data_IF_590333882393
#
_entry.id   IF_590333882393
#
_cell.length_a   1.000
_cell.length_b   1.000
_cell.length_c   1.000
_cell.angle_alpha   90.00
_cell.angle_beta   90.00
_cell.angle_gamma   90.00
#
_symmetry.space_group_name_H-M   'P 1'
#
loop_
_entity.id
_entity.type
_entity.pdbx_description
1 polymer ?
#
# COMPACT_ATOMS: atom_id res chain seq x y z
N UNK A 1 8.06 -44.34 -10.44
CA UNK A 1 7.23 -43.51 -10.40
C UNK A 1 7.95 -42.13 -10.45
N UNK A 2 7.98 -41.40 -11.47
CA UNK A 2 8.86 -40.04 -11.93
C UNK A 2 7.43 -38.84 -11.38
N UNK A 3 7.54 -38.31 -10.37
CA UNK A 3 6.77 -37.04 -10.42
C UNK A 3 7.51 -35.96 -11.33
N UNK A 4 7.06 -35.55 -12.67
CA UNK A 4 7.22 -34.09 -13.33
C UNK A 4 7.14 -32.78 -13.03
N UNK A 5 7.73 -32.63 -12.55
CA UNK A 5 7.96 -30.77 -12.16
C UNK A 5 8.08 -30.46 -13.35
N UNK A 6 6.82 -29.64 -13.79
CA UNK A 6 6.52 -29.08 -15.29
C UNK A 6 6.35 -27.64 -15.34
N UNK A 7 7.32 -26.75 -15.51
CA UNK A 7 7.55 -25.82 -16.47
C UNK A 7 6.51 -24.61 -15.81
N UNK A 8 7.72 -23.87 -14.88
CA UNK A 8 6.14 -22.35 -14.50
C UNK A 8 7.54 -21.30 -14.73
N UNK A 9 8.65 -21.70 -15.32
CA UNK A 9 9.72 -20.21 -15.65
C UNK A 9 9.64 -19.60 -17.20
N UNK A 10 8.95 -20.47 -17.88
CA UNK A 10 8.94 -19.96 -18.91
C UNK A 10 7.91 -18.23 -19.23
N UNK A 11 6.92 -18.42 -18.85
CA UNK A 11 5.97 -17.39 -18.67
C UNK A 11 5.74 -16.08 -18.03
N UNK A 12 6.53 -16.43 -16.59
CA UNK A 12 6.95 -15.27 -15.37
C UNK A 12 7.96 -14.28 -16.35
N UNK A 13 8.93 -14.83 -17.18
CA UNK A 13 9.87 -13.78 -17.77
C UNK A 13 9.38 -13.05 -18.75
N UNK A 14 8.30 -13.79 -20.21
CA UNK A 14 7.30 -12.81 -20.73
C UNK A 14 6.61 -12.02 -20.28
N UNK A 15 5.90 -12.07 -19.15
CA UNK A 15 5.22 -11.06 -18.34
C UNK A 15 5.91 -9.69 -18.44
N UNK A 16 6.56 -9.96 -17.48
CA UNK A 16 7.65 -8.89 -16.54
C UNK A 16 8.58 -8.24 -17.47
N UNK A 17 8.61 -8.40 -18.77
CA UNK A 17 9.30 -7.91 -19.70
C UNK A 17 8.74 -6.63 -20.49
N UNK A 18 7.38 -6.50 -19.94
CA UNK A 18 6.45 -5.62 -20.19
C UNK A 18 5.99 -4.27 -19.17
N UNK A 19 6.91 -5.18 -18.04
CA UNK A 19 6.75 -4.13 -16.85
C UNK A 19 8.10 -3.33 -16.42
N UNK A 20 7.91 -2.11 -16.61
CA UNK A 20 8.98 -1.39 -16.17
C UNK A 20 9.15 -1.25 -15.08
N UNK A 21 9.95 -1.96 -13.80
CA UNK A 21 9.94 -2.24 -12.76
C UNK A 21 10.41 -0.46 -11.94
N UNK A 22 9.23 0.02 -11.74
CA UNK A 22 9.55 1.05 -11.17
C UNK A 22 10.22 0.78 -9.74
N UNK A 23 11.39 1.42 -9.77
CA UNK A 23 12.06 0.43 -8.37
C UNK A 23 11.07 0.55 -6.90
N UNK A 24 10.72 -0.40 -6.29
CA UNK A 24 9.72 0.28 -4.94
C UNK A 24 10.85 0.35 -4.38
N UNK A 25 10.24 2.03 -3.52
CA UNK A 25 10.58 2.18 -2.13
C UNK A 25 10.02 1.05 -1.31
N UNK A 26 10.50 0.84 0.14
CA UNK A 26 10.18 0.05 0.73
C UNK A 26 8.28 -0.28 1.09
N UNK A 27 8.14 -1.53 1.45
CA UNK A 27 6.82 -1.57 1.17
C UNK A 27 6.52 -2.34 2.59
N UNK A 28 5.31 -1.97 3.38
CA UNK A 28 5.03 -2.69 4.64
C UNK A 28 4.21 -4.06 4.74
N UNK A 29 3.45 -3.88 3.84
CA UNK A 29 2.22 -5.22 4.04
C UNK A 29 2.67 -5.98 2.14
N UNK A 30 3.33 -6.01 1.76
CA UNK A 30 3.86 -6.33 0.11
C UNK A 30 3.82 -7.91 0.39
N UNK A 31 3.15 -8.73 -0.10
CA UNK A 31 3.89 -10.08 -0.01
C UNK A 31 4.29 -10.68 -1.59
N UNK A 32 5.51 -10.88 -1.72
CA UNK A 32 6.05 -11.14 -2.70
C UNK A 32 7.02 -10.11 -3.42
N UNK A 33 7.40 -10.23 -4.43
CA UNK A 33 7.73 -8.75 -5.09
C UNK A 33 7.01 -7.71 -5.95
N UNK A 34 7.44 -6.63 -5.22
CA UNK A 34 6.40 -5.55 -5.76
C UNK A 34 6.90 -5.30 -7.07
N UNK A 35 5.83 -5.27 -8.51
CA UNK A 35 5.77 -4.81 -9.61
C UNK A 35 4.56 -3.82 -9.98
N UNK A 36 5.30 -2.98 -10.04
CA UNK A 36 4.16 -1.95 -10.72
C UNK A 36 4.11 -1.47 -12.02
N UNK A 37 2.29 -1.47 -12.35
CA UNK A 37 2.54 -1.52 -13.98
C UNK A 37 2.61 0.25 -14.53
N UNK A 38 2.13 0.78 -13.35
CA UNK A 38 2.26 2.15 -13.36
C UNK A 38 2.93 3.05 -12.47
N UNK A 39 3.27 4.63 -12.44
CA UNK A 39 3.54 5.22 -11.27
C UNK A 39 2.48 5.22 -10.36
N UNK A 40 1.04 5.33 -11.01
CA UNK A 40 0.32 5.34 -9.81
C UNK A 40 -0.33 4.24 -9.34
N UNK A 41 -0.01 3.47 -9.93
CA UNK A 41 -0.11 2.04 -8.88
C UNK A 41 0.80 2.16 -7.97
N UNK A 42 1.97 2.12 -8.37
CA UNK A 42 3.19 1.96 -7.11
C UNK A 42 2.59 3.62 -5.93
N UNK A 43 1.92 4.83 -6.54
CA UNK A 43 1.65 5.32 -5.63
C UNK A 43 0.44 5.08 -4.88
N UNK A 44 -0.62 3.97 -5.23
CA UNK A 44 -1.36 4.09 -4.70
C UNK A 44 -1.47 2.64 -3.77
N UNK A 45 0.23 1.93 -4.04
CA UNK A 45 0.71 0.57 -3.36
C UNK A 45 0.89 1.36 -1.73
N UNK A 46 1.32 3.08 -1.71
CA UNK A 46 1.65 3.32 -0.72
C UNK A 46 0.66 3.84 0.49
N UNK A 47 -0.37 3.48 -0.63
CA UNK A 47 -2.12 3.95 0.07
C UNK A 47 -2.50 2.50 0.79
N UNK A 48 -2.41 1.48 0.60
CA UNK A 48 -2.62 0.06 0.71
C UNK A 48 -1.35 -0.41 1.92
N UNK A 49 -0.24 0.19 1.95
CA UNK A 49 0.67 -0.13 3.34
C UNK A 49 -0.05 0.70 4.53
N UNK A 50 -0.16 1.86 4.09
CA UNK A 50 -0.94 2.97 5.15
C UNK A 50 -2.41 2.80 6.08
N UNK A 51 -3.16 1.61 4.97
CA UNK A 51 -4.78 1.51 5.68
C UNK A 51 -4.95 0.52 6.40
N UNK A 52 -4.95 0.62 8.05
CA UNK A 52 -4.93 -0.09 9.04
C UNK A 52 -6.22 -1.29 8.68
N UNK A 53 -7.14 -1.61 7.82
CA UNK A 53 -7.63 -2.20 6.70
C UNK A 53 -7.10 -3.28 6.67
N UNK A 54 -5.92 -3.20 5.67
CA UNK A 54 -5.47 -3.82 4.66
C UNK A 54 -4.20 -4.61 5.62
N UNK A 55 -4.38 -5.84 5.61
CA UNK A 55 -3.57 -6.84 6.65
C UNK A 55 -2.34 -7.37 5.55
N UNK A 56 -2.60 -7.47 4.47
CA UNK A 56 -1.81 -7.60 3.37
C UNK A 56 -2.31 -7.48 1.78
N UNK A 57 -0.89 -7.13 0.80
CA UNK A 57 -1.66 -7.45 -0.42
C UNK A 57 0.42 -7.67 -1.46
N UNK A 58 -0.49 -7.96 -2.55
CA UNK A 58 0.23 -8.63 -3.70
C UNK A 58 0.07 -8.16 -5.13
N UNK A 59 1.40 -8.25 -5.81
CA UNK A 59 0.93 -7.74 -7.68
C UNK A 59 0.84 -9.02 -7.92
N UNK A 60 -0.32 -7.87 -8.65
CA UNK A 60 -1.03 -9.09 -9.49
C UNK A 60 -0.33 -9.40 -11.38
N UNK A 61 0.51 -9.95 -11.78
CA UNK A 61 1.37 -10.08 -13.04
C UNK A 61 0.59 -10.87 -13.74
N UNK A 62 0.09 -11.85 -13.39
CA UNK A 62 -1.08 -12.32 -14.69
C UNK A 62 -2.04 -12.07 -14.92
N UNK A 63 -2.57 -12.16 -16.13
CA UNK A 63 -4.05 -11.55 -16.63
C UNK A 63 -4.73 -12.62 -16.12
N UNK A 64 -6.42 -11.68 -15.70
CA UNK A 64 -7.55 -12.43 -15.56
C UNK A 64 -8.24 -12.52 -16.79
N UNK A 65 -8.14 -13.85 -17.57
CA UNK A 65 -8.66 -14.65 -19.06
C UNK A 65 -10.18 -14.85 -18.85
N UNK A 66 -10.69 -14.15 -19.84
CA UNK A 66 -12.43 -14.53 -19.98
C UNK A 66 -12.10 -15.63 -21.31
N UNK A 67 -12.15 -16.64 -21.13
CA UNK A 67 -12.16 -17.44 -22.45
C UNK A 67 -13.99 -17.81 -22.30
N UNK A 68 -14.45 -17.27 -23.23
CA UNK A 68 -16.11 -17.33 -23.37
C UNK A 68 -16.33 -17.88 -24.54
N UNK A 69 -15.27 -18.54 -24.98
CA UNK A 69 -15.52 -19.97 -26.44
C UNK A 69 -15.61 -18.87 -27.69
N UNK A 70 -14.70 -17.05 -27.25
CA UNK A 70 -14.84 -16.38 -28.48
C UNK A 70 -13.19 -16.98 -29.19
N UNK A 71 -13.47 -16.70 -30.42
CA UNK A 71 -11.64 -16.81 -30.72
C UNK A 71 -11.02 -16.28 -30.67
N UNK A 72 -11.00 -15.28 -29.66
CA UNK A 72 -9.78 -13.97 -29.59
C UNK A 72 -10.65 -14.31 -27.69
N UNK A 73 -9.43 -14.59 -26.62
CA UNK A 73 -10.03 -14.41 -25.44
C UNK A 73 -9.58 -13.26 -25.02
N UNK A 74 -10.76 -12.26 -24.13
CA UNK A 74 -10.23 -11.21 -23.14
C UNK A 74 -9.44 -11.21 -22.29
N UNK A 75 -8.33 -10.87 -22.17
CA UNK A 75 -7.17 -10.46 -21.11
C UNK A 75 -7.18 -9.22 -20.26
N UNK A 76 -7.27 -9.56 -19.35
CA UNK A 76 -7.11 -7.70 -18.19
C UNK A 76 -6.31 -8.73 -17.16
N UNK A 77 -5.38 -7.50 -16.82
CA UNK A 77 -4.76 -7.29 -16.00
C UNK A 77 -5.06 -6.45 -15.02
N UNK A 78 -4.92 -7.36 -13.67
CA UNK A 78 -5.25 -6.64 -12.47
C UNK A 78 -4.26 -5.67 -12.05
N UNK A 79 -3.90 -5.05 -11.10
CA UNK A 79 -3.22 -4.79 -10.25
C UNK A 79 -2.37 -5.39 -8.90
N UNK A 80 -3.64 -5.03 -8.34
CA UNK A 80 -3.29 -5.40 -6.34
C UNK A 80 -4.37 -7.17 -6.36
N UNK A 81 -3.94 -8.09 -5.89
CA UNK A 81 -5.01 -8.88 -4.49
C UNK A 81 -4.42 -8.29 -3.56
N UNK A 82 -5.37 -7.77 -2.52
CA UNK A 82 -5.40 -7.01 -1.61
C UNK A 82 -6.22 -8.12 -0.29
N UNK A 83 -5.53 -8.01 0.79
CA UNK A 83 -6.46 -9.15 1.90
C UNK A 83 -6.95 -7.63 3.21
N UNK A 84 -7.94 -8.13 3.63
CA UNK A 84 -8.62 -7.51 4.43
C UNK A 84 -9.38 -8.03 5.47
N UNK A 85 -9.07 -7.63 6.85
CA UNK A 85 -9.86 -8.72 7.97
C UNK A 85 -10.93 -9.09 7.44
N UNK A 86 -11.97 -8.63 6.33
CA UNK A 86 -13.31 -8.74 6.06
C UNK A 86 -13.64 -9.28 4.87
N UNK A 87 -12.66 -9.43 3.47
CA UNK A 87 -12.54 -9.40 2.26
C UNK A 87 -11.16 -9.36 1.53
N UNK A 88 -11.18 -10.26 0.50
CA UNK A 88 -10.83 -10.12 -0.62
C UNK A 88 -10.99 -9.26 -1.60
N UNK A 89 -9.83 -8.09 -2.09
CA UNK A 89 -10.13 -7.49 -3.34
C UNK A 89 -9.36 -7.79 -4.11
N UNK A 90 -9.46 -7.80 -5.73
CA UNK A 90 -8.70 -7.21 -6.92
C UNK A 90 -9.01 -5.79 -6.95
N UNK A 91 -7.51 -5.30 -7.61
CA UNK A 91 -7.65 -3.66 -7.11
C UNK A 91 -7.39 -3.52 -8.64
N UNK A 92 -7.97 -2.71 -9.10
CA UNK A 92 -7.21 -2.52 -10.84
C UNK A 92 -7.46 -0.64 -11.27
N UNK A 93 -6.25 0.15 -11.01
CA UNK A 93 -5.91 1.25 -10.98
C UNK A 93 -6.48 1.64 -12.31
N UNK A 94 -6.76 2.85 -13.07
CA UNK A 94 -7.33 3.38 -13.84
C UNK A 94 -7.17 4.46 -13.94
N UNK A 95 -7.26 5.40 -15.56
CA UNK A 95 -6.64 6.59 -15.85
C UNK A 95 -8.21 7.53 -15.34
N UNK A 96 -9.38 7.15 -15.67
CA UNK A 96 -10.70 7.62 -15.37
C UNK A 96 -11.33 6.19 -14.77
N UNK A 97 -12.52 6.84 -13.66
CA UNK A 97 -13.85 5.95 -13.72
C UNK A 97 -14.42 5.20 -15.04
N UNK A 98 -14.33 3.95 -15.28
CA UNK A 98 -14.91 3.29 -16.05
C UNK A 98 -16.03 2.58 -15.60
N UNK A 99 -16.47 2.91 -14.45
CA UNK A 99 -17.05 1.77 -14.27
C UNK A 99 -16.63 0.68 -14.20
N UNK A 100 -17.50 -0.67 -13.32
CA UNK A 100 -16.97 -1.76 -13.11
C UNK A 100 -17.30 -2.72 -14.33
N UNK A 101 -16.19 -3.39 -14.79
CA UNK A 101 -16.24 -4.46 -15.98
C UNK A 101 -16.72 -5.53 -15.56
N UNK A 102 -18.25 -5.64 -15.72
CA UNK A 102 -18.92 -6.76 -15.33
C UNK A 102 -18.31 -8.13 -15.58
N UNK A 103 -17.70 -8.51 -16.58
CA UNK A 103 -17.07 -9.47 -16.07
C UNK A 103 -15.74 -10.33 -15.72
N UNK A 104 -14.88 -9.08 -15.49
CA UNK A 104 -13.98 -9.59 -14.60
C UNK A 104 -14.54 -9.34 -12.95
N UNK A 105 -15.63 -8.89 -12.61
CA UNK A 105 -16.48 -8.81 -11.45
C UNK A 105 -17.13 -10.29 -11.14
N UNK A 106 -17.65 -10.45 -12.20
CA UNK A 106 -17.72 -11.89 -11.67
C UNK A 106 -16.73 -13.06 -11.98
N UNK A 107 -15.77 -12.78 -12.31
CA UNK A 107 -14.57 -13.78 -12.48
C UNK A 107 -13.99 -13.53 -11.47
N UNK A 108 -13.79 -12.30 -10.75
CA UNK A 108 -13.21 -12.40 -9.01
C UNK A 108 -14.14 -13.02 -8.49
N UNK A 109 -15.47 -12.52 -8.60
CA UNK A 109 -16.51 -13.40 -7.37
C UNK A 109 -16.01 -14.67 -7.30
N UNK A 110 -15.86 -15.54 -8.67
CA UNK A 110 -15.84 -16.73 -8.62
C UNK A 110 -14.64 -17.72 -8.01
N UNK A 111 -13.56 -16.72 -7.31
CA UNK A 111 -12.21 -16.86 -7.11
C UNK A 111 -12.11 -15.97 -5.83
N UNK A 112 -13.53 -15.63 -5.28
CA UNK A 112 -13.81 -15.50 -3.84
C UNK A 112 -12.88 -13.77 -3.46
N UNK A 113 -12.91 -13.00 -4.63
CA UNK A 113 -12.70 -11.76 -4.39
C UNK A 113 -13.77 -10.89 -4.93
N UNK A 114 -13.80 -9.34 -3.91
CA UNK A 114 -14.58 -8.52 -4.97
C UNK A 114 -13.49 -7.65 -5.98
N UNK A 115 -14.17 -7.18 -6.77
CA UNK A 115 -13.52 -6.43 -7.81
C UNK A 115 -14.07 -5.12 -7.50
N UNK A 116 -12.60 -4.13 -7.58
CA UNK A 116 -12.78 -2.77 -7.26
C UNK A 116 -11.92 -1.69 -8.24
N UNK A 117 -12.35 -1.20 -8.98
CA UNK A 117 -11.62 0.09 -10.19
C UNK A 117 -11.70 1.50 -9.07
N UNK A 118 -10.29 1.68 -9.05
CA UNK A 118 -10.11 3.19 -8.28
C UNK A 118 -9.48 3.89 -9.71
N UNK A 119 -10.30 5.07 -9.60
CA UNK A 119 -9.43 6.45 -10.89
C UNK A 119 -8.19 7.01 -9.98
N UNK A 120 -7.79 7.44 -11.25
CA UNK A 120 -6.36 8.76 -10.53
C UNK A 120 -6.80 9.26 -9.62
N UNK A 121 -7.94 10.14 -10.55
CA UNK A 121 -8.68 11.37 -9.79
C UNK A 121 -9.07 11.15 -8.42
N UNK A 122 -9.39 9.77 -8.08
CA UNK A 122 -9.38 9.47 -6.48
C UNK A 122 -8.22 9.78 -5.52
N UNK A 123 -6.78 9.48 -5.96
CA UNK A 123 -5.84 9.69 -5.26
C UNK A 123 -4.84 10.87 -5.80
N UNK A 124 -4.90 10.84 -6.40
CA UNK A 124 -3.65 11.56 -7.48
C UNK A 124 -3.82 13.32 -6.88
N UNK A 125 -2.50 13.80 -6.25
CA UNK A 125 -2.63 15.05 -6.39
C UNK A 125 -3.22 14.99 -4.56
N UNK A 126 -3.99 14.48 -3.83
CA UNK A 126 -4.68 14.21 -2.17
C UNK A 126 -2.83 14.32 -1.38
N UNK A 127 -2.93 15.02 -0.92
CA UNK A 127 -2.02 15.56 0.37
C UNK A 127 -1.56 13.83 0.94
N UNK A 128 -2.54 13.34 0.92
CA UNK A 128 -2.40 11.54 1.84
C UNK A 128 -1.62 10.89 0.72
N UNK A 129 -1.31 11.04 -0.55
CA UNK A 129 -0.73 10.25 -1.24
C UNK A 129 0.61 10.78 -0.93
N UNK A 130 1.06 12.11 -1.18
CA UNK A 130 2.28 12.69 -0.91
C UNK A 130 3.01 12.21 0.83
N UNK A 131 2.21 12.14 1.35
CA UNK A 131 2.14 12.05 3.11
C UNK A 131 3.21 10.69 3.32
N UNK A 132 1.84 9.98 2.35
CA UNK A 132 2.86 8.24 2.63
C UNK A 132 3.90 7.97 1.81
N UNK A 133 4.16 8.64 0.83
CA UNK A 133 5.12 8.43 0.06
C UNK A 133 6.44 8.93 1.24
N UNK A 134 6.45 9.92 1.42
CA UNK A 134 7.22 10.51 2.81
C UNK A 134 7.32 9.38 3.84
N UNK A 135 6.62 9.13 4.31
CA UNK A 135 6.74 8.08 5.31
C UNK A 135 6.91 6.86 5.05
N UNK A 136 6.32 5.84 4.11
CA UNK A 136 6.91 4.80 3.60
C UNK A 136 8.62 4.63 3.47
N UNK A 137 9.32 5.86 2.98
CA UNK A 137 10.78 6.10 2.82
C UNK A 137 11.42 5.27 4.24
N UNK A 138 10.48 5.64 5.51
CA UNK A 138 11.46 5.03 6.95
C UNK A 138 10.71 3.21 7.43
N UNK A 139 10.16 3.24 6.28
CA UNK A 139 9.43 1.90 6.35
C UNK A 139 10.11 0.44 7.23
N UNK A 140 11.69 0.53 6.86
CA UNK A 140 12.83 -0.24 7.49
C UNK A 140 13.42 0.56 8.38
N UNK A 141 13.03 1.46 9.01
CA UNK A 141 13.93 1.79 10.46
C UNK A 141 13.12 1.25 11.61
N UNK A 142 13.71 0.94 12.56
CA UNK A 142 12.91 0.65 13.65
C UNK A 142 13.79 1.90 15.15
N UNK A 143 12.43 2.45 15.37
CA UNK A 143 12.79 3.09 16.63
C UNK A 143 13.13 2.58 17.91
N UNK A 144 14.03 3.24 18.55
CA UNK A 144 14.53 3.09 19.91
C UNK A 144 13.30 2.80 20.74
N UNK A 145 13.10 2.02 21.83
CA UNK A 145 12.40 2.00 23.01
C UNK A 145 12.23 3.10 23.71
N UNK A 146 13.46 3.61 23.83
CA UNK A 146 13.73 4.80 25.23
C UNK A 146 12.94 6.04 24.15
N UNK A 147 13.33 6.54 23.12
CA UNK A 147 12.78 7.47 22.09
C UNK A 147 10.96 7.39 22.21
N UNK A 148 10.63 5.85 21.77
CA UNK A 148 8.92 5.58 21.72
C UNK A 148 8.69 6.07 23.65
N UNK A 149 8.92 5.51 24.34
CA UNK A 149 8.29 5.87 26.03
C UNK A 149 8.39 7.46 26.12
N UNK A 150 9.68 8.16 25.58
CA UNK A 150 9.65 9.46 25.88
C UNK A 150 8.46 9.87 25.19
N UNK A 151 8.10 9.47 23.78
CA UNK A 151 7.35 10.32 22.89
C UNK A 151 5.38 10.03 23.58
N UNK A 152 5.49 8.72 23.72
CA UNK A 152 4.12 8.31 24.57
C UNK A 152 3.46 8.76 25.78
N UNK A 153 5.20 8.82 26.77
CA UNK A 153 5.05 9.37 28.02
C UNK A 153 4.41 11.25 27.63
N UNK A 154 5.27 12.02 26.97
CA UNK A 154 4.83 13.04 26.57
C UNK A 154 3.26 13.59 25.81
N UNK A 155 2.80 12.84 25.36
CA UNK A 155 1.21 12.89 24.37
C UNK A 155 0.41 11.98 25.89
N UNK A 156 0.81 11.88 26.80
CA UNK A 156 0.20 10.88 28.11
C UNK A 156 0.01 12.29 29.09
N UNK A 157 0.68 12.78 29.10
CA UNK A 157 0.97 14.31 29.43
C UNK A 157 -0.05 15.48 29.23
N UNK A 158 0.45 15.74 27.61
CA UNK A 158 -0.07 16.62 27.19
C UNK A 158 -1.36 16.65 25.82
N UNK A 159 -1.81 15.28 25.86
CA UNK A 159 -2.65 15.11 25.41
C UNK A 159 -2.60 14.79 23.25
N UNK A 160 -2.05 15.45 22.99
CA UNK A 160 -1.86 16.46 21.53
C UNK A 160 0.04 16.84 21.66
N UNK A 161 0.03 16.71 21.01
CA UNK A 161 1.72 17.80 20.09
C UNK A 161 1.63 17.65 19.47
N UNK A 162 2.72 19.08 18.54
CA UNK A 162 2.97 18.87 16.95
C UNK A 162 3.88 18.45 16.81
N UNK A 163 4.23 18.00 15.24
CA UNK A 163 5.29 16.92 14.84
C UNK A 163 6.64 17.70 15.50
N UNK A 164 6.94 19.13 14.90
CA UNK A 164 8.02 19.92 15.77
C UNK A 164 7.97 19.35 17.52
N UNK A 165 7.18 19.38 18.14
CA UNK A 165 7.33 18.84 19.18
C UNK A 165 7.83 17.50 19.40
N UNK A 166 6.99 16.55 19.14
CA UNK A 166 7.58 15.24 18.90
C UNK A 166 8.92 15.26 18.32
N UNK A 167 9.31 15.78 17.45
CA UNK A 167 10.66 16.04 16.94
C UNK A 167 11.82 15.94 18.20
N UNK A 168 11.43 17.09 18.87
CA UNK A 168 12.23 17.86 20.12
C UNK A 168 12.24 16.75 21.30
N UNK A 169 11.71 16.09 21.34
CA UNK A 169 11.37 14.50 22.24
C UNK A 169 12.60 13.66 22.27
N UNK A 170 12.99 13.61 21.12
CA UNK A 170 13.73 12.42 20.68
C UNK A 170 15.49 12.73 20.76
N UNK A 171 15.80 11.22 21.45
CA UNK A 171 17.43 11.88 21.98
C UNK A 171 18.32 10.63 21.83
N UNK A 172 17.57 9.62 21.38
CA UNK A 172 18.62 8.68 21.17
C UNK A 172 18.94 8.04 19.61
N UNK A 173 18.08 8.56 18.56
CA UNK A 173 18.14 7.95 17.60
C UNK A 173 17.50 9.29 16.36
N UNK A 174 18.04 9.40 15.03
CA UNK A 174 17.10 10.11 14.16
C UNK A 174 15.94 10.64 14.22
N UNK A 175 15.13 11.71 14.44
CA UNK A 175 13.86 12.30 14.92
C UNK A 175 13.30 12.14 14.09
N UNK A 176 12.83 12.51 13.09
CA UNK A 176 12.10 11.79 11.70
C UNK A 176 11.87 10.49 11.24
N UNK A 177 12.73 9.56 11.53
CA UNK A 177 12.85 8.20 11.16
C UNK A 177 12.33 7.48 12.17
N UNK A 178 12.21 8.20 13.57
CA UNK A 178 11.39 7.71 14.68
C UNK A 178 9.67 7.85 14.48
N UNK A 179 9.71 9.11 14.42
CA UNK A 179 8.20 9.69 14.53
C UNK A 179 7.28 8.43 13.22
N UNK A 180 8.07 8.40 12.37
CA UNK A 180 7.68 8.29 10.94
C UNK A 180 7.32 6.59 11.04
N UNK A 181 8.36 5.84 11.78
CA UNK A 181 8.17 4.44 11.87
C UNK A 181 6.59 4.45 13.00
N UNK A 182 6.96 5.33 14.31
CA UNK A 182 5.95 4.98 14.97
C UNK A 182 4.24 5.17 14.27
N UNK A 183 4.35 6.44 13.55
CA UNK A 183 2.88 6.64 12.31
C UNK A 183 2.31 5.41 11.36
N UNK A 184 3.75 4.94 11.08
CA UNK A 184 3.21 3.50 10.04
C UNK A 184 3.34 2.38 10.79
N UNK A 185 3.32 2.35 11.94
CA UNK A 185 3.30 1.03 12.86
C UNK A 185 1.87 1.21 13.80
N UNK A 186 1.08 2.64 13.09
CA UNK A 186 -0.05 2.72 13.77
C UNK A 186 0.03 3.16 15.90
N UNK A 187 1.62 3.71 16.15
CA UNK A 187 1.86 3.84 17.65
C UNK A 187 1.04 5.10 17.54
N UNK A 188 1.08 6.01 16.27
CA UNK A 188 0.97 7.28 16.70
C UNK A 188 -0.17 7.53 15.36
N UNK A 189 -0.82 8.71 15.36
CA UNK A 189 -1.57 9.10 14.60
C UNK A 189 -1.43 10.59 14.11
N UNK A 190 -1.96 10.62 12.87
CA UNK A 190 -1.80 12.24 12.08
C UNK A 190 -2.87 12.30 11.51
N UNK A 191 -3.13 13.33 10.78
CA UNK A 191 -4.17 13.74 9.69
C UNK A 191 -3.21 13.67 8.33
N UNK A 192 -3.70 12.53 7.54
CA UNK A 192 -2.69 12.25 6.01
C UNK A 192 -3.51 13.53 5.49
N UNK A 193 -5.03 13.89 5.29
CA UNK A 193 -5.78 13.84 4.05
C UNK A 193 -5.57 15.65 4.05
N UNK A 194 -5.89 16.16 5.23
CA UNK A 194 -5.89 17.58 5.25
C UNK A 194 -5.10 18.29 4.39
N UNK A 195 -3.49 18.39 4.60
CA UNK A 195 -2.49 18.95 4.36
C UNK A 195 -0.99 18.39 4.40
N UNK A 196 -0.10 18.65 3.95
CA UNK A 196 1.64 18.19 3.79
C UNK A 196 1.34 17.71 5.01
N UNK A 197 2.13 17.36 5.60
CA UNK A 197 2.82 16.77 6.76
C UNK A 197 3.92 18.13 7.22
N UNK A 198 3.39 18.54 8.07
CA UNK A 198 4.91 20.16 8.54
C UNK A 198 4.87 20.00 10.26
N UNK A 199 5.76 20.79 10.62
CA UNK A 199 6.13 21.05 11.61
C UNK A 199 4.64 21.12 12.92
N UNK A 200 3.80 22.47 12.27
CA UNK A 200 2.10 22.20 12.98
C UNK A 200 1.36 21.15 13.14
N UNK A 201 1.87 19.80 12.24
CA UNK A 201 0.90 18.79 12.14
C UNK A 201 0.47 18.39 13.42
N UNK A 202 -0.75 17.94 14.27
CA UNK A 202 -0.98 17.29 15.49
C UNK A 202 -0.59 16.15 14.73
N UNK A 203 -0.06 15.48 16.55
CA UNK A 203 0.50 14.20 16.82
C UNK A 203 -0.64 13.67 18.06
N UNK A 204 -1.29 12.14 17.77
CA UNK A 204 -1.83 11.94 18.94
C UNK A 204 -1.69 10.66 19.05
N UNK A 205 -1.56 10.27 20.15
CA UNK A 205 -1.46 8.74 20.55
C UNK A 205 -2.46 7.72 19.54
N UNK A 206 -2.14 6.78 19.03
CA UNK A 206 -3.47 6.13 17.98
C UNK A 206 -4.37 4.99 19.34
N UNK A 207 -5.47 5.44 18.83
CA UNK A 207 -6.68 4.51 19.53
C UNK A 207 -6.14 2.88 19.53
N UNK A 208 -6.29 2.42 20.90
CA UNK A 208 -6.02 1.03 20.03
C UNK A 208 -7.61 0.03 20.09
#
# INVERSE_FOLDING_TARGET
MKTESTHVAGDEACVFAKYRPFIPSATLKCVGRPLYRSREARDYACLLDLDPKVSAWRCMPQPIINDSGARNPRHHYIDFAVETENEALLVDIRPRDTGTVGWIARLAEKQGYRYLAVSFSEFVGAPRIQNAKDLIRYAGYDAPLGDRIRILAALEEMGTLTLAECLSVVRESKPMPTIATMILKNILEVDLDEALLGPETVVRRAAK
#
